data_IF_294754781654
#
_entry.id   IF_294754781654
#
_cell.length_a   1.000
_cell.length_b   1.000
_cell.length_c   1.000
_cell.angle_alpha   90.00
_cell.angle_beta   90.00
_cell.angle_gamma   90.00
#
_symmetry.space_group_name_H-M   'P 1'
#
loop_
_entity.id
_entity.type
_entity.pdbx_description
1 polymer ?
#
# COMPACT_ATOMS: atom_id res chain seq x y z
N UNK A 1 4.67 13.59 8.56
CA UNK A 1 5.23 13.69 7.02
C UNK A 1 6.82 14.48 7.44
N UNK A 2 7.99 13.75 6.53
CA UNK A 2 9.11 14.37 6.58
C UNK A 2 8.96 15.65 5.69
N UNK A 3 8.13 16.69 6.18
CA UNK A 3 8.43 18.02 5.43
C UNK A 3 8.95 18.05 3.94
N UNK A 4 8.34 16.66 3.33
CA UNK A 4 9.20 16.96 1.89
C UNK A 4 7.77 16.87 1.13
N UNK A 5 6.86 16.95 1.78
CA UNK A 5 5.23 17.52 0.40
C UNK A 5 5.04 18.72 0.97
N UNK A 6 4.29 19.10 0.03
CA UNK A 6 3.12 20.58 0.38
C UNK A 6 4.24 21.81 0.20
N UNK A 7 5.16 21.88 -0.43
CA UNK A 7 6.67 23.12 0.03
C UNK A 7 6.20 24.18 -0.46
N UNK A 8 4.93 24.48 -1.43
CA UNK A 8 4.61 25.78 -1.85
C UNK A 8 3.81 26.59 -0.28
N UNK A 9 4.51 27.52 -0.25
CA UNK A 9 4.39 28.40 0.75
C UNK A 9 3.19 28.88 0.69
N UNK A 10 2.69 29.01 -0.08
CA UNK A 10 0.79 29.49 -0.33
C UNK A 10 -0.38 28.24 -0.26
N UNK A 11 0.18 27.25 0.04
CA UNK A 11 -0.56 26.07 0.21
C UNK A 11 -1.73 26.53 1.83
N UNK A 12 -3.00 25.92 1.28
CA UNK A 12 -3.76 25.75 2.03
C UNK A 12 -4.53 24.82 2.51
N UNK A 13 -4.44 24.52 3.65
CA UNK A 13 -5.17 23.32 4.03
C UNK A 13 -6.49 23.24 4.60
N UNK A 14 -7.04 22.02 4.43
CA UNK A 14 -8.57 22.24 4.62
C UNK A 14 -8.49 20.03 5.70
N UNK A 15 -8.44 20.79 6.73
CA UNK A 15 -8.62 19.34 7.68
C UNK A 15 -10.02 19.14 8.21
N UNK A 16 -10.65 17.71 7.45
CA UNK A 16 -11.50 16.82 8.04
C UNK A 16 -11.56 16.18 9.41
N UNK A 17 -11.34 16.18 10.25
CA UNK A 17 -11.06 15.28 11.54
C UNK A 17 -12.37 15.46 12.68
N UNK A 18 -12.90 14.27 13.34
CA UNK A 18 -13.32 14.58 14.72
C UNK A 18 -12.75 14.85 15.85
N UNK A 19 -11.39 14.70 15.64
CA UNK A 19 -10.45 15.53 16.96
C UNK A 19 -10.16 16.83 16.55
N UNK A 20 -10.65 17.91 17.32
CA UNK A 20 -10.78 19.34 17.41
C UNK A 20 -9.60 19.50 16.97
N UNK A 21 -8.25 19.41 18.15
CA UNK A 21 -7.27 19.46 18.10
C UNK A 21 -6.10 19.25 16.53
N UNK A 22 -6.75 18.12 16.29
CA UNK A 22 -5.70 17.28 14.97
C UNK A 22 -6.44 18.08 13.83
N UNK A 23 -7.62 18.44 13.99
CA UNK A 23 -8.28 19.50 12.46
C UNK A 23 -7.41 20.86 12.51
N UNK A 24 -6.64 21.58 13.33
CA UNK A 24 -6.16 22.48 13.49
C UNK A 24 -4.93 22.60 12.78
N UNK A 25 -4.25 21.29 12.90
CA UNK A 25 -2.94 21.12 12.52
C UNK A 25 -2.66 21.54 10.74
N UNK A 26 -1.18 21.93 10.85
CA UNK A 26 -0.87 22.78 9.79
C UNK A 26 -1.11 24.15 9.30
N UNK A 27 -2.67 24.77 10.58
CA UNK A 27 -3.10 26.05 9.99
C UNK A 27 -3.97 25.62 9.00
N UNK A 28 -4.60 24.44 8.64
CA UNK A 28 -6.04 24.62 8.12
C UNK A 28 -7.33 24.94 8.26
N UNK A 29 -7.72 25.41 7.38
CA UNK A 29 -9.46 25.16 7.81
C UNK A 29 -9.71 24.09 8.15
N UNK A 30 -10.25 23.75 9.95
CA UNK A 30 -10.69 22.97 10.36
C UNK A 30 -12.17 22.77 9.92
N UNK A 31 -12.22 21.18 9.61
CA UNK A 31 -14.21 20.74 9.41
C UNK A 31 -14.06 19.67 10.30
N UNK A 32 -14.75 20.19 11.82
CA UNK A 32 -14.61 19.06 13.04
C UNK A 32 -15.89 18.36 12.60
N UNK A 33 -15.30 17.04 12.40
CA UNK A 33 -16.72 15.87 12.43
C UNK A 33 -16.35 14.75 11.56
N UNK A 34 -17.03 14.20 11.66
CA UNK A 34 -17.18 12.85 11.25
C UNK A 34 -16.93 12.75 9.15
N UNK A 35 -15.53 12.48 9.08
CA UNK A 35 -15.25 12.11 7.80
C UNK A 35 -16.20 12.17 6.55
N UNK A 36 -17.12 10.74 7.01
CA UNK A 36 -18.44 10.28 5.75
C UNK A 36 -19.36 11.47 5.75
N UNK A 37 -19.61 11.70 6.53
CA UNK A 37 -21.04 12.65 6.97
C UNK A 37 -20.66 14.17 6.63
N UNK A 38 -19.51 14.92 6.90
CA UNK A 38 -18.45 16.02 6.18
C UNK A 38 -18.32 15.86 4.54
N UNK A 39 -17.91 14.59 4.45
CA UNK A 39 -17.90 14.64 3.01
C UNK A 39 -19.00 14.65 1.61
N UNK A 40 -20.31 13.70 2.28
CA UNK A 40 -21.66 13.86 2.05
C UNK A 40 -22.24 15.38 2.13
N UNK A 41 -21.74 16.03 2.79
CA UNK A 41 -22.73 17.58 3.23
C UNK A 41 -21.38 18.72 1.75
N UNK A 42 -20.01 18.05 1.81
CA UNK A 42 -19.45 18.70 1.03
C UNK A 42 -19.64 18.52 -0.65
N UNK A 43 -20.13 17.16 -0.71
CA UNK A 43 -20.29 17.06 -2.27
C UNK A 43 -21.60 17.27 -2.92
N UNK A 44 -22.42 17.52 -1.43
CA UNK A 44 -23.75 18.41 -2.35
C UNK A 44 -23.73 19.53 -1.95
N UNK A 45 -22.99 20.52 -1.49
CA UNK A 45 -22.62 21.77 -1.79
C UNK A 45 -21.72 22.24 -3.20
N UNK A 46 -21.02 21.29 -3.10
CA UNK A 46 -19.97 21.02 -4.65
C UNK A 46 -20.92 21.02 -5.82
N UNK A 47 -22.31 20.48 -5.58
CA UNK A 47 -23.17 20.24 -6.80
C UNK A 47 -22.82 21.06 -7.92
N UNK A 48 -22.32 20.56 -9.43
CA UNK A 48 -22.21 21.65 -10.65
C UNK A 48 -20.95 22.53 -9.89
N UNK A 49 -20.00 22.11 -9.39
CA UNK A 49 -18.81 22.66 -9.32
C UNK A 49 -17.49 21.98 -10.46
N UNK A 50 -17.24 22.27 -11.66
CA UNK A 50 -16.35 21.47 -12.42
C UNK A 50 -14.75 22.32 -11.84
N UNK A 51 -13.44 21.64 -12.14
CA UNK A 51 -12.48 22.17 -12.43
C UNK A 51 -12.05 22.32 -13.81
N UNK A 52 -11.18 23.02 -13.38
CA UNK A 52 -10.72 23.56 -14.81
C UNK A 52 -9.84 22.68 -16.12
N UNK A 53 -10.12 22.48 -16.86
CA UNK A 53 -9.86 21.79 -18.19
C UNK A 53 -8.23 21.24 -18.26
N UNK A 54 -7.87 22.26 -18.07
CA UNK A 54 -6.30 21.95 -17.77
C UNK A 54 -5.67 21.37 -16.66
N UNK A 55 -6.57 21.35 -15.81
CA UNK A 55 -6.04 20.52 -14.78
C UNK A 55 -6.50 18.61 -14.74
N UNK A 56 -7.75 18.47 -15.45
CA UNK A 56 -8.06 17.48 -15.81
C UNK A 56 -7.19 17.02 -16.89
N UNK A 57 -6.67 18.04 -17.85
CA UNK A 57 -5.32 17.14 -18.97
C UNK A 57 -4.51 17.00 -18.41
N UNK A 58 -4.06 17.32 -17.46
CA UNK A 58 -2.65 17.31 -16.57
C UNK A 58 -2.79 16.22 -15.75
N UNK A 59 -3.62 15.98 -15.13
CA UNK A 59 -3.72 14.57 -14.21
C UNK A 59 -4.13 13.29 -15.41
N UNK A 60 -5.10 13.51 -16.30
CA UNK A 60 -4.54 12.61 -17.08
C UNK A 60 -3.36 12.22 -17.73
N UNK A 61 -2.24 13.26 -18.21
CA UNK A 61 -1.50 12.95 -18.92
C UNK A 61 -0.46 12.19 -17.52
N UNK A 62 -0.67 12.65 -16.41
CA UNK A 62 0.57 12.34 -15.33
C UNK A 62 -0.23 10.26 -15.17
N UNK A 63 -1.73 10.22 -15.08
CA UNK A 63 -2.00 8.91 -14.56
C UNK A 63 -1.68 8.38 -16.33
N UNK A 64 -1.52 8.51 -17.05
CA UNK A 64 -0.74 7.92 -18.31
C UNK A 64 0.42 7.78 -18.46
N UNK A 65 1.28 8.47 -17.93
CA UNK A 65 2.35 8.66 -17.87
C UNK A 65 3.19 7.43 -16.47
N UNK A 66 1.99 7.18 -15.64
CA UNK A 66 2.80 6.62 -14.35
C UNK A 66 2.28 5.27 -14.98
N UNK A 67 1.34 4.83 -15.29
CA UNK A 67 0.49 3.46 -16.39
C UNK A 67 1.96 3.06 -16.86
N UNK A 68 2.23 3.78 -17.79
CA UNK A 68 3.19 3.20 -18.95
C UNK A 68 4.73 3.31 -17.96
N UNK A 69 5.23 3.68 -16.70
CA UNK A 69 5.83 2.97 -16.17
C UNK A 69 6.13 2.23 -15.13
N UNK A 70 4.44 1.64 -14.71
CA UNK A 70 4.45 0.37 -14.29
C UNK A 70 4.53 -0.41 -15.40
N UNK A 71 3.99 -0.66 -16.84
CA UNK A 71 4.30 -1.66 -17.20
C UNK A 71 5.97 -1.84 -17.57
N UNK A 72 6.59 -0.71 -17.83
CA UNK A 72 8.34 -0.77 -17.72
C UNK A 72 8.68 -1.59 -16.89
N UNK A 73 8.39 -0.83 -15.30
CA UNK A 73 8.71 -1.89 -14.71
C UNK A 73 8.40 -3.37 -14.02
N UNK A 74 6.82 -3.54 -14.42
CA UNK A 74 6.86 -4.97 -14.45
C UNK A 74 7.38 -6.27 -15.82
N UNK A 75 7.77 -5.47 -16.40
CA UNK A 75 8.40 -6.14 -17.73
C UNK A 75 10.50 -6.46 -17.50
N UNK A 76 10.63 -5.65 -16.46
CA UNK A 76 12.01 -5.86 -15.91
C UNK A 76 12.26 -7.03 -15.76
N UNK A 77 12.97 -7.46 -16.81
CA UNK A 77 14.10 -8.79 -16.25
C UNK A 77 15.75 -8.45 -16.49
N UNK A 78 15.73 -9.38 -15.12
CA UNK A 78 17.34 -8.88 -14.61
C UNK A 78 18.24 -10.28 -14.81
N UNK A 79 18.96 -9.81 -16.36
CA UNK A 79 19.71 -11.08 -16.92
C UNK A 79 21.18 -11.35 -15.90
N UNK A 80 21.67 -10.23 -15.15
CA UNK A 80 22.95 -10.83 -14.23
C UNK A 80 22.88 -11.18 -13.21
N UNK A 81 21.80 -11.35 -12.51
CA UNK A 81 21.96 -11.96 -11.09
C UNK A 81 20.64 -13.27 -10.89
N UNK A 82 20.57 -13.62 -11.88
CA UNK A 82 19.33 -14.47 -12.29
C UNK A 82 17.65 -14.62 -11.05
N UNK A 83 18.15 -13.63 -10.21
CA UNK A 83 17.14 -12.84 -9.38
C UNK A 83 16.22 -12.33 -9.97
N UNK A 84 14.51 -12.48 -10.10
CA UNK A 84 13.35 -12.03 -10.26
C UNK A 84 13.38 -9.89 -9.76
N UNK A 85 13.30 -9.14 -10.40
CA UNK A 85 12.93 -7.79 -10.04
C UNK A 85 11.73 -7.94 -9.02
N UNK A 86 11.67 -7.21 -7.99
CA UNK A 86 9.51 -7.15 -7.62
C UNK A 86 9.13 -6.89 -8.28
N UNK A 87 9.46 -5.52 -8.97
CA UNK A 87 7.96 -4.89 -9.60
C UNK A 87 7.45 -6.23 -10.55
N UNK A 88 7.95 -6.75 -10.67
CA UNK A 88 8.18 -8.11 -12.39
C UNK A 88 7.13 -9.27 -11.54
N UNK A 89 7.55 -9.62 -9.65
CA UNK A 89 6.80 -10.16 -9.47
C UNK A 89 5.34 -9.63 -8.96
N UNK A 90 5.25 -8.41 -8.32
CA UNK A 90 3.87 -7.75 -8.46
C UNK A 90 3.15 -7.58 -9.35
N UNK A 91 4.18 -7.36 -10.80
CA UNK A 91 3.19 -7.77 -11.90
C UNK A 91 2.90 -9.21 -12.16
N UNK A 92 3.19 -9.96 -12.30
CA UNK A 92 2.88 -11.17 -12.11
C UNK A 92 1.80 -12.35 -11.64
N UNK A 93 1.81 -11.11 -9.99
CA UNK A 93 0.60 -11.79 -9.36
C UNK A 93 -0.63 -10.66 -9.72
N UNK A 94 -0.24 -9.58 -9.97
CA UNK A 94 -1.36 -8.55 -10.53
C UNK A 94 -2.17 -8.81 -11.87
N UNK A 95 -1.26 -9.59 -12.57
CA UNK A 95 -2.07 -9.56 -14.04
C UNK A 95 -2.33 -11.24 -14.43
N UNK A 96 -1.78 -12.32 -13.42
CA UNK A 96 -1.87 -13.24 -13.79
C UNK A 96 -2.86 -14.49 -12.80
N UNK A 97 -2.89 -13.34 -11.54
CA UNK A 97 -3.67 -13.72 -10.23
C UNK A 97 -5.54 -13.82 -10.66
N UNK A 98 -6.13 -14.00 -9.63
CA UNK A 98 -7.72 -14.01 -9.60
C UNK A 98 -7.78 -12.72 -9.54
N UNK A 99 -9.11 -11.90 -10.85
CA UNK A 99 -9.17 -10.82 -10.84
C UNK A 99 -9.80 -9.85 -9.87
N UNK A 100 -10.70 -10.97 -9.05
CA UNK A 100 -11.43 -10.49 -7.87
C UNK A 100 -10.45 -11.08 -6.20
N UNK A 101 -9.53 -11.07 -6.50
CA UNK A 101 -8.76 -11.29 -5.22
C UNK A 101 -9.19 -10.70 -4.49
N UNK A 102 -8.38 -10.32 -3.01
CA UNK A 102 -7.90 -9.36 -2.24
C UNK A 102 -6.44 -9.63 -1.95
N UNK A 103 -5.27 -8.26 -2.55
CA UNK A 103 -4.38 -8.60 -1.84
C UNK A 103 -4.02 -8.32 -0.81
N UNK A 104 -3.07 -8.42 0.20
CA UNK A 104 -2.72 -8.22 1.69
C UNK A 104 -1.40 -8.27 1.72
N UNK A 105 -1.08 -6.89 2.59
CA UNK A 105 0.42 -6.66 2.73
C UNK A 105 0.63 -5.82 4.08
N UNK A 106 1.71 -5.72 4.36
CA UNK A 106 1.64 -4.61 5.52
C UNK A 106 3.03 -3.91 6.08
N UNK A 107 3.92 -4.64 6.32
CA UNK A 107 5.24 -3.67 6.52
C UNK A 107 6.44 -4.13 5.95
N UNK A 108 7.40 -3.23 5.79
CA UNK A 108 8.66 -3.34 5.23
C UNK A 108 8.77 -2.48 3.54
N UNK A 109 9.71 -2.56 2.76
CA UNK A 109 9.77 -2.17 1.13
C UNK A 109 8.82 -2.64 0.51
N UNK A 110 8.11 -3.96 0.91
CA UNK A 110 7.21 -4.89 -0.39
C UNK A 110 6.15 -3.63 -0.17
N UNK A 111 5.19 -3.40 1.00
CA UNK A 111 4.01 -1.87 0.47
C UNK A 111 4.16 -1.30 0.04
N UNK A 112 5.35 -0.67 -0.07
CA UNK A 112 5.74 0.72 -0.34
C UNK A 112 5.80 0.51 -1.94
N UNK A 113 6.71 -0.31 -2.68
CA UNK A 113 6.30 -0.92 -3.93
C UNK A 113 4.97 -1.19 -4.47
N UNK A 114 4.10 -2.27 -3.71
CA UNK A 114 2.74 -2.30 -4.15
C UNK A 114 1.87 -1.22 -3.99
N UNK A 115 2.10 -0.67 -2.98
CA UNK A 115 1.15 0.87 -2.89
C UNK A 115 1.39 1.54 -4.15
N UNK A 116 2.42 1.71 -5.12
CA UNK A 116 2.95 2.36 -6.46
C UNK A 116 2.59 1.33 -7.59
N UNK A 117 2.86 0.48 -7.42
CA UNK A 117 2.38 -0.92 -8.32
C UNK A 117 1.18 -1.83 -8.75
N UNK A 118 0.57 -1.87 -7.67
CA UNK A 118 -0.42 -2.68 -7.76
C UNK A 118 -1.73 -2.54 -8.38
N UNK A 119 -2.30 -2.12 -9.67
CA UNK A 119 -3.16 -2.12 -9.73
C UNK A 119 -4.58 -2.20 -9.35
N UNK A 120 -5.60 -2.08 -8.43
CA UNK A 120 -6.71 -2.42 -7.93
C UNK A 120 -7.93 -2.04 -9.22
N UNK A 121 -8.88 -3.13 -9.16
CA UNK A 121 -9.81 -3.10 -10.32
C UNK A 121 -11.13 -3.05 -9.44
N UNK A 122 -11.23 -2.56 -8.56
CA UNK A 122 -12.54 -2.35 -7.73
C UNK A 122 -11.82 -2.43 -6.25
N UNK A 123 -13.08 -1.29 -5.40
CA UNK A 123 -12.88 -1.29 -3.93
C UNK A 123 -12.12 -2.64 -3.04
N UNK A 124 -11.93 -2.65 -1.63
CA UNK A 124 -11.31 -4.05 -1.33
C UNK A 124 -11.05 -4.77 -1.93
N UNK A 125 -10.16 -4.45 -3.09
CA UNK A 125 -8.86 -5.77 -3.90
C UNK A 125 -7.33 -5.69 -3.21
N UNK A 126 -7.26 -3.98 -2.17
CA UNK A 126 -6.04 -4.14 -1.74
C UNK A 126 -6.49 -3.62 -0.15
N UNK A 127 -5.70 -4.73 0.74
CA UNK A 127 -5.52 -4.44 2.16
C UNK A 127 -4.38 -4.47 2.66
N UNK A 128 -4.04 -3.03 3.65
CA UNK A 128 -2.79 -3.23 4.05
C UNK A 128 -3.13 -2.40 5.23
N UNK A 129 -2.16 -2.76 6.36
CA UNK A 129 -2.06 -2.29 7.53
C UNK A 129 -0.58 -1.36 7.13
N UNK A 130 -0.97 -0.07 7.27
CA UNK A 130 -0.09 0.99 7.27
C UNK A 130 -0.07 1.63 7.96
N UNK A 131 -1.08 2.08 8.98
CA UNK A 131 -1.16 3.20 9.95
C UNK A 131 0.62 2.75 11.27
N UNK A 132 0.10 1.66 11.69
CA UNK A 132 1.01 1.45 12.71
C UNK A 132 2.48 0.75 11.91
N UNK A 133 2.05 -0.17 10.30
CA UNK A 133 3.52 -0.56 9.75
C UNK A 133 3.74 -1.90 10.58
N UNK A 134 2.81 -2.74 10.81
CA UNK A 134 3.27 -3.40 12.03
C UNK A 134 3.60 -5.12 11.31
N UNK A 135 4.99 -5.29 11.22
CA UNK A 135 6.01 -6.71 10.75
C UNK A 135 4.94 -7.89 11.38
N UNK A 136 4.45 -8.84 10.26
CA UNK A 136 3.79 -9.84 10.75
C UNK A 136 2.00 -10.25 10.78
N UNK A 137 1.07 -8.62 10.79
CA UNK A 137 0.30 -9.35 10.66
C UNK A 137 -0.49 -9.40 9.57
N UNK A 138 0.49 -9.67 8.18
CA UNK A 138 0.17 -10.05 6.78
C UNK A 138 -0.74 -11.38 6.79
N UNK A 139 0.20 -12.43 7.43
CA UNK A 139 -0.88 -13.95 7.85
C UNK A 139 -2.13 -13.70 8.52
N UNK A 140 -2.43 -13.42 9.45
CA UNK A 140 -3.40 -12.79 10.11
C UNK A 140 -4.29 -12.05 10.10
N UNK A 141 -3.91 -11.18 8.74
CA UNK A 141 -4.91 -10.60 8.43
C UNK A 141 -5.70 -10.86 7.37
N UNK A 142 -4.50 -11.73 6.24
CA UNK A 142 -5.05 -12.57 5.27
C UNK A 142 -6.09 -13.39 6.09
N UNK A 143 -5.82 -14.11 6.49
CA UNK A 143 -6.80 -15.03 7.62
C UNK A 143 -8.42 -14.39 7.68
N UNK A 144 -8.20 -13.48 8.26
CA UNK A 144 -9.50 -12.62 8.70
C UNK A 144 -9.90 -12.41 7.57
N UNK A 145 -9.65 -11.51 6.05
CA UNK A 145 -10.35 -11.49 5.58
C UNK A 145 -10.93 -12.52 4.76
N UNK A 146 -10.25 -13.84 4.45
CA UNK A 146 -10.65 -15.25 3.94
C UNK A 146 -12.23 -15.91 4.93
N UNK A 147 -11.80 -15.26 6.20
CA UNK A 147 -13.35 -15.72 7.22
C UNK A 147 -14.13 -14.80 6.34
N UNK A 148 -13.70 -13.50 6.57
CA UNK A 148 -14.91 -12.46 6.18
C UNK A 148 -15.25 -12.70 4.80
N UNK A 149 -14.81 -13.48 3.24
CA UNK A 149 -15.16 -13.48 2.49
C UNK A 149 -14.47 -14.37 1.87
N UNK A 150 -15.40 -16.09 1.92
CA UNK A 150 -14.49 -17.37 1.93
C UNK A 150 -14.10 -17.73 0.57
N UNK A 151 -15.16 -16.96 -0.63
CA UNK A 151 -15.05 -17.22 -1.44
C UNK A 151 -13.76 -16.64 -2.45
N UNK A 152 -13.67 -15.81 -1.94
CA UNK A 152 -12.36 -15.05 -2.81
C UNK A 152 -10.75 -15.59 -2.42
N UNK A 153 -10.20 -15.24 -3.20
CA UNK A 153 -9.05 -15.67 -3.14
C UNK A 153 -8.45 -14.42 -2.41
N UNK A 154 -7.01 -14.99 -2.00
CA UNK A 154 -6.46 -13.86 -0.83
C UNK A 154 -5.28 -14.27 -1.22
N UNK A 155 -4.39 -13.06 -1.78
CA UNK A 155 -3.13 -13.05 -1.75
C UNK A 155 -2.07 -12.59 -0.89
N UNK A 156 -1.58 -13.03 0.03
CA UNK A 156 -0.92 -12.54 1.44
C UNK A 156 0.72 -12.42 0.65
N UNK A 157 1.00 -10.91 0.35
CA UNK A 157 2.23 -10.49 -0.38
C UNK A 157 2.81 -10.00 1.30
N UNK A 158 4.19 -10.97 1.12
CA UNK A 158 5.11 -10.45 2.81
C UNK A 158 6.28 -10.78 2.53
N UNK A 159 6.96 -10.05 3.27
CA UNK A 159 8.57 -10.21 2.97
C UNK A 159 9.34 -11.44 4.32
N UNK A 160 9.92 -11.93 3.60
CA UNK A 160 10.89 -13.06 4.81
C UNK A 160 10.79 -12.30 6.07
N UNK A 161 11.74 -11.45 6.24
CA UNK A 161 11.48 -11.21 7.41
C UNK A 161 10.20 -10.67 8.46
N UNK A 162 9.14 -9.84 7.71
CA UNK A 162 7.93 -10.30 8.48
C UNK A 162 7.07 -11.36 8.30
N UNK A 163 7.10 -12.30 7.45
CA UNK A 163 6.70 -13.71 7.89
C UNK A 163 7.73 -14.91 8.87
N UNK A 164 9.03 -14.47 9.22
CA UNK A 164 9.40 -15.40 9.71
C UNK A 164 9.03 -14.28 11.92
N UNK A 165 8.44 -13.52 11.77
CA UNK A 165 8.15 -13.10 12.81
C UNK A 165 6.81 -13.12 13.42
N UNK A 166 5.98 -13.14 12.71
CA UNK A 166 4.55 -14.29 13.25
C UNK A 166 3.86 -14.85 12.09
N UNK A 167 4.19 -15.90 11.65
CA UNK A 167 3.47 -17.38 10.67
C UNK A 167 2.73 -17.51 10.83
N UNK A 168 1.92 -18.54 12.31
CA UNK A 168 1.97 -19.32 13.29
C UNK A 168 0.17 -19.34 12.69
N UNK A 169 -0.45 -18.20 12.29
CA UNK A 169 -1.74 -18.30 12.22
C UNK A 169 -2.06 -19.37 10.52
N UNK A 170 -0.82 -19.50 9.94
CA UNK A 170 -1.19 -20.90 9.10
C UNK A 170 -1.24 -22.38 9.64
N UNK A 171 -0.94 -22.35 11.09
CA UNK A 171 -1.41 -23.59 11.39
C UNK A 171 -3.07 -23.38 11.38
N UNK A 172 -3.76 -22.13 11.56
CA UNK A 172 -5.41 -22.09 12.13
C UNK A 172 -5.85 -22.09 10.60
N UNK A 173 -5.20 -21.46 9.55
CA UNK A 173 -5.62 -21.20 7.97
C UNK A 173 -6.00 -22.70 8.04
N UNK A 174 -5.30 -23.96 8.09
CA UNK A 174 -4.82 -25.37 7.68
C UNK A 174 -6.13 -25.51 8.45
N UNK A 175 -5.98 -25.78 9.37
CA UNK A 175 -7.23 -26.37 10.90
C UNK A 175 -8.45 -26.45 10.17
N UNK A 176 -8.51 -24.67 9.63
CA UNK A 176 -10.18 -24.28 9.87
C UNK A 176 -10.05 -24.38 8.74
N UNK A 177 -9.80 -24.98 7.33
CA UNK A 177 -9.91 -25.22 6.05
C UNK A 177 -9.56 -23.71 5.07
N UNK A 178 -9.29 -22.72 5.76
CA UNK A 178 -9.23 -21.41 5.03
C UNK A 178 -7.75 -21.38 3.61
N UNK A 179 -8.04 -21.31 2.99
CA UNK A 179 -6.93 -21.30 1.74
C UNK A 179 -6.16 -19.84 1.95
N UNK A 180 -4.84 -19.90 1.86
CA UNK A 180 -4.46 -18.57 1.59
C UNK A 180 -3.16 -18.78 0.74
N UNK A 181 -3.39 -17.60 -0.47
CA UNK A 181 -2.23 -17.99 -1.06
C UNK A 181 -0.56 -17.10 -0.51
N UNK A 182 -0.07 -17.39 -0.69
CA UNK A 182 1.69 -17.12 0.15
C UNK A 182 2.43 -16.39 -0.69
N UNK A 183 2.56 -15.24 -0.90
CA UNK A 183 3.86 -14.90 -1.61
C UNK A 183 5.02 -14.01 -1.40
N UNK A 184 5.66 -14.91 -0.65
CA UNK A 184 6.96 -14.73 -0.01
C UNK A 184 8.20 -14.51 -0.63
N UNK A 185 8.30 -12.53 -0.74
CA UNK A 185 9.63 -12.06 -1.29
C UNK A 185 10.73 -12.12 -0.21
N UNK A 186 11.68 -13.25 -0.66
CA UNK A 186 12.78 -13.45 -0.05
C UNK A 186 14.05 -12.36 -0.41
N UNK A 187 14.38 -11.92 0.45
CA UNK A 187 15.49 -10.70 0.33
C UNK A 187 16.54 -10.71 1.32
N UNK A 188 16.35 -11.68 2.22
CA UNK A 188 17.15 -11.84 3.15
C UNK A 188 17.32 -11.50 4.15
N UNK A 189 16.40 -10.61 4.70
CA UNK A 189 16.37 -10.03 6.00
C UNK A 189 15.58 -8.91 5.87
N UNK A 190 15.78 -7.77 6.74
CA UNK A 190 15.10 -6.42 6.70
C UNK A 190 15.58 -5.20 5.39
N UNK A 191 15.49 -5.46 4.82
CA UNK A 191 15.57 -4.88 3.74
C UNK A 191 14.93 -3.01 3.71
N UNK A 192 13.73 -2.85 4.27
CA UNK A 192 13.68 -1.53 4.62
C UNK A 192 14.94 -0.95 5.51
N UNK A 193 15.16 -1.79 7.21
CA UNK A 193 15.65 -1.19 7.83
C UNK A 193 16.81 -1.16 7.30
N UNK A 194 17.70 -2.14 6.65
CA UNK A 194 19.27 -1.71 5.81
C UNK A 194 19.28 -0.40 5.39
N UNK A 195 17.90 -0.19 4.77
CA UNK A 195 18.17 0.72 3.29
C UNK A 195 18.20 2.09 4.70
N UNK A 196 17.59 1.96 5.56
CA UNK A 196 17.46 3.11 6.24
C UNK A 196 18.17 3.42 6.69
N UNK A 197 19.51 2.64 7.64
CA UNK A 197 20.71 2.46 7.82
C UNK A 197 21.68 3.33 7.09
N UNK A 198 21.93 2.37 6.00
CA UNK A 198 22.58 2.95 4.96
C UNK A 198 22.51 4.44 4.24
N UNK A 199 20.92 4.95 4.46
CA UNK A 199 20.86 6.09 3.98
C UNK A 199 21.42 7.43 5.05
N UNK A 200 21.47 6.75 6.27
CA UNK A 200 22.44 7.29 7.22
C UNK A 200 24.08 7.21 7.56
N UNK A 201 24.83 6.64 6.40
CA UNK A 201 25.90 6.24 6.60
C UNK A 201 26.44 5.07 7.67
N UNK A 202 25.37 4.41 7.88
CA UNK A 202 25.90 3.25 9.00
C UNK A 202 25.77 1.67 7.75
N UNK A 203 26.23 0.30 8.61
CA UNK A 203 26.22 -0.83 7.80
C UNK A 203 25.15 -1.36 7.61
N UNK A 204 24.10 -1.07 8.20
CA UNK A 204 22.91 -2.12 8.20
C UNK A 204 23.38 -3.07 9.51
N UNK A 205 23.62 -2.93 10.62
CA UNK A 205 23.78 -4.13 11.87
C UNK A 205 22.68 -5.06 12.10
N UNK A 206 22.42 -6.26 12.04
CA UNK A 206 20.94 -6.96 12.40
C UNK A 206 20.05 -7.11 11.10
N UNK A 207 20.73 -6.45 10.46
CA UNK A 207 19.29 -6.08 9.30
C UNK A 207 19.78 -7.43 8.08
N UNK A 208 20.04 -8.05 8.06
CA UNK A 208 20.37 -9.98 7.14
C UNK A 208 20.59 -11.02 8.06
N UNK A 209 20.39 -11.78 7.53
CA UNK A 209 20.50 -13.19 8.23
C UNK A 209 20.56 -14.36 7.41
#
# INVERSE_FOLDING_TARGET
>A
ASKTQFQNPDVRFININVAEFDAYKHNALPLVGDAQATLEELLNALHGYTNHDANQSRAHQLHDAWEAEVDRLYAIQRADSGLPFQGALIGAVNEQGDPDAVMVCAAGSLPGDLHKLWRARHPRQYHMEYGFSCMGYEIAGGLGIKMAEPEREVYVLVGDGSYLMLHTDLVTSIQEGYKLTIVLMDNRGYKSIGSLSRAVGDQGFATRY
#
